data_IF_521812095150
#
_entry.id   IF_521812095150
#
_cell.length_a   1.000
_cell.length_b   1.000
_cell.length_c   1.000
_cell.angle_alpha   90.00
_cell.angle_beta   90.00
_cell.angle_gamma   90.00
#
_symmetry.space_group_name_H-M   'P 1'
#
loop_
_entity.id
_entity.type
_entity.pdbx_description
1 polymer ?
#
# COMPACT_ATOMS: atom_id res chain seq x y z
N UNK A 1 23.30 31.36 -69.44
CA UNK A 1 22.67 29.91 -70.22
C UNK A 1 21.79 30.13 -69.54
N UNK A 2 20.31 31.09 -70.19
CA UNK A 2 19.64 29.67 -70.63
C UNK A 2 18.69 29.06 -69.48
N UNK A 3 17.50 29.18 -69.02
CA UNK A 3 15.90 30.16 -69.77
C UNK A 3 14.90 29.65 -68.75
N UNK A 4 14.45 30.56 -68.69
CA UNK A 4 13.03 30.78 -68.27
C UNK A 4 12.13 29.90 -69.23
N UNK A 5 11.29 29.35 -68.62
CA UNK A 5 9.61 29.50 -69.14
C UNK A 5 8.55 29.45 -67.67
N UNK A 6 7.65 30.30 -68.31
CA UNK A 6 6.33 30.50 -67.51
C UNK A 6 5.50 29.76 -67.73
N UNK A 7 4.34 30.11 -66.83
CA UNK A 7 2.77 29.03 -67.24
C UNK A 7 2.69 28.61 -66.15
N UNK A 8 0.83 28.66 -65.00
CA UNK A 8 0.40 29.42 -65.42
C UNK A 8 -0.57 29.02 -63.86
N UNK A 9 -1.36 30.33 -64.00
CA UNK A 9 -1.99 30.62 -62.48
C UNK A 9 -3.63 30.20 -63.07
N UNK A 10 -4.57 29.15 -61.91
CA UNK A 10 -5.72 30.08 -61.59
C UNK A 10 -6.29 29.42 -60.41
N UNK A 11 -6.38 31.06 -59.42
CA UNK A 11 -7.78 31.29 -59.26
C UNK A 11 -9.09 29.96 -58.13
N UNK A 12 -9.42 30.68 -56.97
CA UNK A 12 -10.56 30.30 -56.51
C UNK A 12 -10.66 28.64 -55.93
N UNK A 13 -11.22 28.64 -55.01
CA UNK A 13 -11.96 28.85 -54.01
C UNK A 13 -11.70 28.99 -52.39
N UNK A 14 -12.15 29.93 -51.50
CA UNK A 14 -12.44 29.77 -50.05
C UNK A 14 -13.18 28.87 -50.22
N UNK A 15 -13.43 27.58 -49.58
CA UNK A 15 -14.88 26.93 -49.43
C UNK A 15 -14.83 27.09 -47.79
N UNK A 16 -15.70 27.81 -47.02
CA UNK A 16 -16.25 27.89 -45.65
C UNK A 16 -16.90 26.85 -45.54
N UNK A 17 -16.49 25.71 -44.98
CA UNK A 17 -17.19 24.54 -44.32
C UNK A 17 -17.61 24.54 -43.09
N UNK A 18 -18.43 25.25 -43.03
CA UNK A 18 -18.98 25.58 -41.25
C UNK A 18 -19.46 23.87 -41.11
N UNK A 19 -19.29 22.98 -40.47
CA UNK A 19 -19.12 21.97 -39.79
C UNK A 19 -20.01 22.21 -38.88
N UNK A 20 -21.19 21.97 -38.57
CA UNK A 20 -21.94 22.00 -37.03
C UNK A 20 -21.94 20.66 -37.05
N UNK A 21 -21.19 19.87 -35.93
CA UNK A 21 -20.78 19.18 -35.49
C UNK A 21 -21.69 18.68 -34.11
N UNK A 22 -22.71 17.76 -34.89
CA UNK A 22 -23.70 17.47 -33.75
C UNK A 22 -23.08 16.80 -32.55
N UNK A 23 -22.49 17.72 -31.54
CA UNK A 23 -22.37 17.40 -30.51
C UNK A 23 -22.84 15.88 -29.83
N UNK A 24 -22.98 14.97 -30.22
CA UNK A 24 -22.85 13.52 -29.99
C UNK A 24 -22.15 13.29 -28.30
N UNK A 25 -22.88 13.55 -27.28
CA UNK A 25 -22.52 13.81 -25.92
C UNK A 25 -22.38 11.98 -25.78
N UNK A 26 -21.01 11.49 -25.77
CA UNK A 26 -21.19 10.02 -25.38
C UNK A 26 -20.84 10.32 -23.73
N UNK A 27 -22.43 10.26 -23.15
CA UNK A 27 -22.15 9.91 -22.10
C UNK A 27 -21.67 8.53 -21.77
N UNK A 28 -20.32 8.37 -21.60
CA UNK A 28 -19.41 7.13 -21.16
C UNK A 28 -20.01 6.88 -19.86
N UNK A 29 -21.62 5.60 -19.83
CA UNK A 29 -21.86 5.16 -18.84
C UNK A 29 -20.28 4.09 -18.16
N UNK A 30 -19.90 5.46 -17.24
CA UNK A 30 -18.55 4.76 -16.48
C UNK A 30 -19.18 3.36 -15.91
N UNK A 31 -19.15 2.41 -16.50
CA UNK A 31 -19.29 0.92 -15.84
C UNK A 31 -18.01 0.48 -14.77
N UNK A 32 -18.49 1.48 -13.76
CA UNK A 32 -17.66 1.20 -12.09
C UNK A 32 -17.48 -0.19 -11.94
N UNK A 33 -16.70 -1.03 -12.68
CA UNK A 33 -16.21 -2.23 -12.42
C UNK A 33 -16.20 -2.85 -10.90
N UNK A 34 -17.60 -3.25 -10.21
CA UNK A 34 -17.69 -4.04 -9.00
C UNK A 34 -16.70 -4.81 -8.72
N UNK A 35 -15.04 -4.01 -7.44
CA UNK A 35 -14.20 -4.68 -7.02
C UNK A 35 -15.21 -6.58 -6.73
N UNK A 36 -14.34 -7.76 -7.03
CA UNK A 36 -14.71 -8.43 -6.92
C UNK A 36 -13.67 -8.53 -5.55
N UNK A 37 -14.36 -8.57 -4.37
CA UNK A 37 -13.75 -9.34 -2.89
C UNK A 37 -13.12 -10.34 -2.45
N UNK A 38 -13.87 -11.54 -3.33
CA UNK A 38 -13.38 -12.65 -2.85
C UNK A 38 -12.06 -13.28 -3.88
N UNK A 39 -12.39 -12.47 -4.86
CA UNK A 39 -10.98 -13.02 -5.66
C UNK A 39 -9.88 -11.92 -5.14
N UNK A 40 -10.04 -10.63 -4.59
CA UNK A 40 -8.93 -9.63 -4.25
C UNK A 40 -8.19 -10.49 -2.89
N UNK A 41 -9.56 -10.68 -2.12
CA UNK A 41 -8.82 -12.07 -0.65
C UNK A 41 -8.07 -12.71 -0.91
N UNK A 42 -8.65 -13.46 -1.95
CA UNK A 42 -7.91 -14.87 -2.21
C UNK A 42 -6.56 -14.67 -2.91
N UNK A 43 -6.60 -13.58 -3.56
CA UNK A 43 -5.06 -13.16 -3.91
C UNK A 43 -4.12 -13.30 -3.25
N UNK A 44 -4.68 -11.73 -2.18
CA UNK A 44 -3.47 -11.34 -1.05
C UNK A 44 -4.05 -12.29 -0.03
N UNK A 45 -4.44 -12.97 0.53
CA UNK A 45 -4.70 -14.05 1.74
C UNK A 45 -3.38 -15.32 1.40
N UNK A 46 -2.23 -15.03 2.38
CA UNK A 46 -1.41 -16.62 2.30
C UNK A 46 -1.93 -17.73 2.97
N UNK A 47 -1.61 -18.59 2.27
CA UNK A 47 -1.93 -20.12 2.72
C UNK A 47 -1.28 -20.19 4.52
N UNK A 48 0.07 -20.10 4.13
CA UNK A 48 1.65 -20.10 5.03
C UNK A 48 1.42 -19.30 5.43
N UNK A 49 2.16 -18.94 6.73
CA UNK A 49 3.29 -17.71 6.74
C UNK A 49 5.18 -17.69 6.46
N UNK A 50 4.95 -16.44 5.50
CA UNK A 50 6.25 -16.42 4.46
C UNK A 50 7.44 -16.42 5.55
N UNK A 51 8.46 -16.85 5.16
CA UNK A 51 10.01 -17.08 5.34
C UNK A 51 10.32 -15.98 5.88
N UNK A 52 10.99 -15.86 7.04
CA UNK A 52 11.94 -14.83 6.30
C UNK A 52 11.13 -13.18 7.46
N UNK A 53 10.43 -13.24 7.79
CA UNK A 53 9.70 -13.06 8.97
C UNK A 53 10.38 -12.13 10.08
N UNK A 54 10.52 -10.48 9.74
CA UNK A 54 11.67 -9.70 10.92
C UNK A 54 10.49 -8.94 11.53
N UNK A 55 10.94 -8.18 12.09
CA UNK A 55 10.67 -7.11 13.29
C UNK A 55 10.47 -5.83 12.77
N UNK A 56 9.40 -5.26 12.89
CA UNK A 56 9.41 -3.68 12.09
C UNK A 56 10.50 -2.55 12.65
N UNK A 57 11.34 -2.62 13.46
CA UNK A 57 12.64 -2.48 14.25
C UNK A 57 13.90 -2.67 13.08
N UNK A 58 13.92 -3.97 12.95
CA UNK A 58 14.93 -4.69 12.00
C UNK A 58 14.65 -3.65 10.22
N UNK A 59 12.67 -3.98 10.07
CA UNK A 59 12.64 -3.54 8.56
C UNK A 59 13.28 -2.52 8.64
N UNK A 60 12.57 -1.84 9.66
CA UNK A 60 13.71 0.15 9.89
C UNK A 60 15.08 0.33 9.15
N UNK A 61 16.06 -1.00 10.10
CA UNK A 61 17.54 -0.34 9.70
C UNK A 61 17.63 -1.21 7.88
N UNK A 62 17.03 -1.98 7.82
CA UNK A 62 16.86 -3.07 6.09
C UNK A 62 16.40 -1.80 5.16
N UNK A 63 15.89 -0.88 5.41
CA UNK A 63 15.07 -0.12 4.41
C UNK A 63 15.42 1.64 4.67
N UNK A 64 16.82 1.71 5.58
CA UNK A 64 16.93 2.97 5.51
C UNK A 64 17.59 3.58 4.98
N UNK A 65 18.20 3.08 3.52
CA UNK A 65 18.51 3.83 2.17
C UNK A 65 17.81 3.79 0.95
N UNK A 66 16.92 2.81 0.74
CA UNK A 66 16.48 2.04 0.10
C UNK A 66 15.22 1.54 0.17
N UNK A 67 13.77 1.60 -0.89
CA UNK A 67 12.77 0.68 -0.43
C UNK A 67 13.41 -0.90 -1.05
N UNK A 68 12.59 -2.19 -0.02
CA UNK A 68 13.10 -3.42 -0.51
C UNK A 68 11.75 -4.02 0.17
N UNK A 69 11.83 -5.07 -1.08
CA UNK A 69 10.84 -6.09 -0.72
C UNK A 69 11.19 -6.92 0.66
N UNK A 70 10.37 -7.22 1.81
CA UNK A 70 10.67 -7.58 3.19
C UNK A 70 9.05 -8.14 3.55
N UNK A 71 9.36 -8.72 4.63
CA UNK A 71 8.22 -10.06 5.50
C UNK A 71 8.05 -8.98 6.66
N UNK A 72 7.05 -8.42 7.52
CA UNK A 72 7.31 -7.90 8.53
C UNK A 72 6.37 -8.86 9.32
N UNK A 73 6.91 -9.22 10.83
CA UNK A 73 5.46 -9.44 10.96
C UNK A 73 5.45 -9.10 12.38
N UNK A 74 3.70 -8.30 13.31
CA UNK A 74 3.58 -7.52 13.98
C UNK A 74 1.80 -7.70 13.99
N UNK A 75 1.66 -7.03 14.93
CA UNK A 75 0.32 -7.01 16.07
C UNK A 75 -0.77 -5.32 15.40
N UNK A 76 -1.73 -5.64 14.63
CA UNK A 76 -2.45 -4.66 14.43
C UNK A 76 -2.72 -3.79 15.68
N UNK A 77 -2.86 -2.54 15.41
CA UNK A 77 -2.61 -1.87 16.52
C UNK A 77 -2.06 -0.17 16.26
N UNK A 78 -3.29 0.62 16.75
CA UNK A 78 -2.78 2.02 16.28
C UNK A 78 -1.22 2.55 17.47
N UNK A 79 -1.18 3.50 17.75
CA UNK A 79 0.18 4.19 18.36
C UNK A 79 -1.04 4.87 19.48
N UNK A 80 -1.25 4.78 20.94
CA UNK A 80 -1.77 4.96 21.89
C UNK A 80 -2.89 4.57 21.75
N UNK A 81 -3.39 3.24 21.63
CA UNK A 81 -4.88 2.99 21.02
C UNK A 81 -5.90 3.83 20.45
N UNK A 82 -5.53 4.37 19.67
CA UNK A 82 -5.94 4.92 18.27
C UNK A 82 -6.52 4.10 17.40
N UNK A 83 -7.61 4.08 16.70
CA UNK A 83 -7.69 3.20 15.20
C UNK A 83 -7.36 2.62 14.93
N UNK A 84 -6.14 1.37 14.41
CA UNK A 84 -5.57 0.79 13.56
C UNK A 84 -5.93 1.25 12.12
N UNK A 85 -7.23 0.80 11.90
CA UNK A 85 -7.77 1.06 10.58
C UNK A 85 -8.03 2.27 9.98
N UNK A 86 -7.88 2.34 8.35
CA UNK A 86 -8.18 3.10 7.84
C UNK A 86 -9.78 3.20 6.93
N UNK A 87 -10.96 3.76 7.48
CA UNK A 87 -11.95 3.48 7.00
C UNK A 87 -12.20 3.34 5.42
N UNK A 88 -12.70 2.15 4.71
CA UNK A 88 -13.10 2.17 3.63
C UNK A 88 -11.60 1.99 2.49
N UNK A 89 -10.28 1.73 3.33
CA UNK A 89 -9.61 1.46 2.71
C UNK A 89 -8.36 0.10 2.98
N UNK A 90 -7.86 -0.75 2.49
CA UNK A 90 -7.58 -2.07 2.70
C UNK A 90 -6.04 -1.04 3.35
N UNK A 91 -5.86 -0.93 4.54
CA UNK A 91 -4.92 -0.25 4.74
C UNK A 91 -4.90 -0.33 6.63
N UNK A 92 -4.04 -0.54 7.25
CA UNK A 92 -4.14 -0.38 8.71
C UNK A 92 -2.78 -0.10 9.36
N UNK A 93 -2.30 0.46 10.90
CA UNK A 93 -1.48 0.34 11.46
C UNK A 93 -0.79 -1.18 11.83
N UNK A 94 0.63 -1.16 12.17
CA UNK A 94 0.86 -2.48 12.76
C UNK A 94 1.87 -1.84 13.70
N UNK A 95 1.80 -2.33 15.19
CA UNK A 95 3.22 -2.52 15.95
C UNK A 95 4.01 -3.43 16.06
N UNK A 96 5.08 -3.39 16.69
CA UNK A 96 5.87 -4.46 17.09
C UNK A 96 5.68 -5.27 17.72
N UNK A 97 5.70 -6.98 17.72
CA UNK A 97 5.07 -7.70 19.10
C UNK A 97 6.61 -7.52 19.59
N UNK A 98 5.90 -8.43 21.21
CA UNK A 98 7.38 -8.41 22.01
C UNK A 98 8.16 -9.65 21.68
N UNK A 99 9.38 -9.51 22.17
CA UNK A 99 10.48 -10.41 21.99
C UNK A 99 10.55 -11.37 22.94
N UNK A 100 10.84 -12.73 22.41
CA UNK A 100 10.56 -13.33 23.63
C UNK A 100 11.90 -13.62 24.52
N UNK A 101 12.35 -12.93 24.75
CA UNK A 101 13.15 -12.87 26.14
C UNK A 101 12.51 -13.10 27.32
N UNK A 102 11.56 -13.10 27.44
CA UNK A 102 11.19 -13.67 28.88
C UNK A 102 10.97 -14.69 28.74
N UNK A 103 11.42 -15.68 27.74
CA UNK A 103 11.29 -16.92 28.13
C UNK A 103 12.35 -18.04 28.82
N UNK A 104 13.23 -17.42 29.19
CA UNK A 104 14.00 -17.36 29.95
C UNK A 104 13.80 -17.65 31.57
N UNK A 105 14.19 -18.60 32.66
CA UNK A 105 13.78 -19.00 33.56
C UNK A 105 14.14 -17.78 34.67
N UNK A 106 13.45 -16.79 35.07
CA UNK A 106 13.27 -15.81 36.35
C UNK A 106 13.34 -14.31 35.06
N UNK A 107 12.85 -14.46 34.12
CA UNK A 107 12.18 -13.19 33.50
C UNK A 107 10.71 -13.17 33.52
N UNK A 108 10.34 -12.35 33.45
CA UNK A 108 8.64 -11.84 33.04
C UNK A 108 8.76 -10.71 31.76
N UNK A 109 8.58 -11.51 30.55
CA UNK A 109 8.56 -10.40 29.50
C UNK A 109 7.52 -9.05 29.72
N UNK A 110 6.57 -8.85 30.70
CA UNK A 110 5.47 -8.63 30.71
C UNK A 110 5.61 -7.61 31.88
N UNK A 111 6.89 -7.76 32.42
CA UNK A 111 6.88 -6.93 33.41
C UNK A 111 8.61 -6.24 33.36
N UNK A 112 9.18 -6.56 32.21
CA UNK A 112 10.16 -6.12 31.42
C UNK A 112 10.52 -4.51 31.29
N UNK A 113 11.20 -3.22 32.26
CA UNK A 113 10.68 -2.00 31.92
C UNK A 113 11.42 -1.75 30.12
N UNK A 114 12.08 -2.43 30.11
CA UNK A 114 13.69 -2.68 28.81
C UNK A 114 12.71 -2.56 27.77
N UNK A 115 12.01 -3.95 27.69
CA UNK A 115 11.01 -4.60 26.71
C UNK A 115 9.80 -3.27 26.74
N UNK A 116 9.06 -2.99 27.26
CA UNK A 116 8.18 -1.96 27.24
C UNK A 116 8.48 -0.55 26.37
N UNK A 117 10.30 -0.65 26.76
CA UNK A 117 10.50 0.85 26.10
C UNK A 117 10.94 0.55 25.03
N UNK A 118 11.59 -0.69 24.40
CA UNK A 118 12.39 -0.86 23.39
C UNK A 118 10.67 -1.04 22.52
N UNK A 119 9.21 -1.72 22.93
CA UNK A 119 8.04 -1.29 22.28
C UNK A 119 7.53 -0.10 21.81
N UNK A 120 8.24 0.60 22.97
CA UNK A 120 7.26 2.05 22.88
C UNK A 120 7.95 2.96 21.56
N UNK A 121 8.85 2.46 21.56
CA UNK A 121 10.60 3.23 20.39
C UNK A 121 10.64 2.57 18.79
N UNK A 122 9.66 1.46 18.92
CA UNK A 122 9.98 0.68 17.78
C UNK A 122 8.98 1.65 16.42
N UNK A 123 8.82 1.28 15.23
CA UNK A 123 8.93 2.15 14.05
C UNK A 123 7.34 1.40 13.87
N UNK A 124 6.53 2.31 13.85
CA UNK A 124 4.89 2.66 13.42
C UNK A 124 4.95 1.58 11.90
N UNK A 125 4.32 0.25 11.11
CA UNK A 125 4.15 -0.32 10.30
C UNK A 125 2.59 0.36 9.61
N UNK A 126 2.65 1.40 8.43
CA UNK A 126 1.79 1.55 8.10
C UNK A 126 1.38 0.60 6.77
N UNK A 127 0.30 -0.50 6.51
CA UNK A 127 0.34 -1.06 5.93
C UNK A 127 -0.67 -0.43 4.72
N UNK A 128 -0.11 -0.47 3.45
CA UNK A 128 -1.01 -0.15 2.65
C UNK A 128 -1.37 -1.57 1.52
N UNK A 129 -2.68 -2.30 1.16
CA UNK A 129 -2.63 -2.78 0.22
C UNK A 129 -3.36 -2.34 -1.11
N UNK A 130 -2.74 -2.25 -1.91
CA UNK A 130 -2.42 -1.57 -3.33
C UNK A 130 -2.92 -2.78 -4.68
N UNK A 131 -3.91 -2.60 -5.72
CA UNK A 131 -4.20 -3.22 -6.55
C UNK A 131 -3.67 -3.07 -7.71
N UNK A 132 -3.97 -3.44 -8.86
CA UNK A 132 -3.20 -4.19 -10.02
C UNK A 132 -2.61 -2.52 -10.53
N UNK A 133 -3.25 -1.67 -10.64
CA UNK A 133 -3.23 -0.17 -10.99
C UNK A 133 -2.46 0.31 -9.86
N UNK A 134 -1.63 -0.04 -8.55
CA UNK A 134 -0.81 0.36 -7.84
C UNK A 134 -1.59 1.48 -6.68
N UNK A 135 -2.86 1.50 -6.67
CA UNK A 135 -3.51 2.20 -6.16
C UNK A 135 -4.17 1.54 -4.61
N UNK A 136 -4.28 2.00 -3.63
CA UNK A 136 -5.18 1.30 -2.80
C UNK A 136 -6.34 1.34 -2.50
N UNK A 137 -6.52 -0.32 -2.63
CA UNK A 137 -7.71 -0.94 -2.14
C UNK A 137 -9.32 -0.05 -1.74
N UNK A 138 -10.50 0.29 -2.32
CA UNK A 138 -11.10 1.06 -1.75
C UNK A 138 -11.97 0.42 -1.12
N UNK A 139 -11.75 -0.73 0.04
CA UNK A 139 -12.34 -1.78 0.45
C UNK A 139 -11.60 -1.68 2.14
N UNK A 140 -12.18 -1.68 3.04
CA UNK A 140 -12.09 -1.65 4.56
C UNK A 140 -11.61 -3.00 4.80
N UNK A 141 -9.72 -2.74 4.96
CA UNK A 141 -9.39 -3.78 5.69
C UNK A 141 -10.27 -4.94 6.47
N UNK A 142 -11.09 -4.81 7.29
CA UNK A 142 -11.66 -5.76 7.86
C UNK A 142 -12.57 -6.06 7.16
N UNK A 143 -13.47 -5.39 6.21
CA UNK A 143 -14.49 -6.12 4.83
C UNK A 143 -13.36 -7.13 3.95
N UNK A 144 -12.30 -6.90 3.51
CA UNK A 144 -11.51 -7.20 2.82
C UNK A 144 -10.70 -9.11 3.96
N UNK A 145 -10.54 -8.84 4.76
CA UNK A 145 -9.79 -9.90 5.71
C UNK A 145 -10.50 -10.89 6.98
N UNK A 146 -11.60 -9.66 7.29
CA UNK A 146 -12.02 -10.06 8.54
C UNK A 146 -11.05 -9.83 9.71
N UNK A 147 -10.22 -8.89 9.63
CA UNK A 147 -8.99 -8.82 10.39
C UNK A 147 -9.32 -7.73 11.81
N UNK A 148 -9.03 -7.69 12.83
CA UNK A 148 -9.21 -6.93 13.90
C UNK A 148 -7.97 -6.37 14.99
N UNK A 149 -8.10 -5.45 15.81
CA UNK A 149 -7.20 -4.65 16.27
C UNK A 149 -6.78 -5.99 17.72
N UNK A 150 -5.50 -5.61 18.01
CA UNK A 150 -4.84 -7.17 18.55
C UNK A 150 -4.65 -7.85 17.51
N UNK A 151 -4.69 -8.29 16.94
CA UNK A 151 -4.25 -9.64 15.61
C UNK A 151 -2.76 -9.55 15.48
N UNK A 152 -2.02 -10.80 14.96
CA UNK A 152 -0.82 -10.72 15.07
C UNK A 152 -0.87 -11.25 13.35
N UNK A 153 -0.05 -10.33 12.84
CA UNK A 153 -0.59 -10.55 11.27
C UNK A 153 1.52 -10.54 10.82
N UNK A 154 1.56 -11.17 9.30
CA UNK A 154 2.76 -11.64 8.72
C UNK A 154 2.15 -10.91 7.31
N UNK A 155 3.08 -9.65 7.07
CA UNK A 155 2.60 -9.04 5.42
C UNK A 155 4.14 -8.84 4.60
N UNK A 156 4.01 -9.37 3.69
CA UNK A 156 4.72 -9.54 2.43
C UNK A 156 4.68 -8.17 1.31
N UNK A 157 5.75 -7.74 1.13
CA UNK A 157 5.34 -6.39 0.38
C UNK A 157 7.05 -5.44 0.00
N UNK A 158 6.85 -4.25 -0.53
CA UNK A 158 7.91 -3.45 -0.25
C UNK A 158 7.45 -2.44 0.27
N UNK A 159 8.64 -2.44 1.69
CA UNK A 159 9.03 -1.51 2.80
C UNK A 159 9.90 -0.31 2.39
N UNK A 160 9.35 0.66 2.80
CA UNK A 160 10.25 2.09 2.79
C UNK A 160 10.36 2.97 3.85
N UNK A 161 11.12 3.90 4.20
CA UNK A 161 11.08 4.47 5.26
C UNK A 161 11.55 5.75 4.90
N UNK A 162 11.04 6.99 5.31
CA UNK A 162 11.36 8.35 5.05
C UNK A 162 12.07 8.64 6.33
N UNK A 163 13.24 9.07 6.67
CA UNK A 163 13.90 9.80 8.39
C UNK A 163 13.64 11.15 8.22
N UNK A 164 13.01 11.71 7.31
CA UNK A 164 12.83 12.89 7.90
C UNK A 164 11.36 13.35 8.43
N UNK A 165 10.50 12.11 8.40
CA UNK A 165 9.27 12.18 9.22
C UNK A 165 9.60 12.22 10.74
N UNK A 166 8.54 13.47 11.06
CA UNK A 166 8.60 12.91 13.11
C UNK A 166 8.88 12.01 13.31
N UNK A 167 7.41 11.25 12.94
CA UNK A 167 7.44 9.70 13.54
C UNK A 167 8.24 8.88 12.56
N UNK A 168 8.62 7.86 13.26
CA UNK A 168 9.23 6.55 12.74
C UNK A 168 8.36 5.78 11.53
N UNK A 169 7.63 6.09 10.86
CA UNK A 169 6.81 5.35 10.19
C UNK A 169 7.33 4.68 8.75
N UNK A 170 7.42 3.28 8.70
CA UNK A 170 7.63 2.27 7.91
C UNK A 170 6.76 2.38 7.01
N UNK A 171 6.61 2.60 5.40
CA UNK A 171 5.26 2.78 4.38
C UNK A 171 5.40 1.24 3.47
N UNK A 172 4.60 0.26 3.93
CA UNK A 172 4.44 -0.86 3.29
C UNK A 172 3.24 -1.05 2.06
N UNK A 173 3.95 -1.38 1.04
CA UNK A 173 2.86 -1.58 0.26
C UNK A 173 2.67 -3.20 0.11
N UNK A 174 1.38 -3.29 0.49
CA UNK A 174 1.61 -4.91 0.61
C UNK A 174 0.86 -5.87 -0.37
N UNK A 175 1.82 -6.66 -0.70
CA UNK A 175 1.19 -7.73 -1.85
C UNK A 175 1.03 -9.18 -1.12
N UNK A 176 0.92 -9.17 0.13
CA UNK A 176 0.35 -10.66 0.85
C UNK A 176 -0.21 -10.41 2.38
N UNK A 177 -0.55 -10.88 3.20
CA UNK A 177 -0.89 -10.78 4.38
C UNK A 177 -1.55 -12.63 4.83
N UNK A 178 -0.42 -12.85 5.77
CA UNK A 178 -1.06 -13.87 6.53
C UNK A 178 -1.42 -13.61 8.38
N UNK A 179 -2.81 -14.30 8.30
CA UNK A 179 -2.99 -14.02 9.79
C UNK A 179 -2.53 -14.88 10.35
N UNK A 180 -1.99 -14.56 11.86
CA UNK A 180 -1.41 -15.79 12.75
C UNK A 180 -2.74 -16.02 13.73
N UNK A 181 -2.92 -17.58 13.72
CA UNK A 181 -3.80 -17.86 14.96
C UNK A 181 -3.41 -18.47 16.22
#
# INVERSE_FOLDING_TARGET
>A
MNLFHTLFRPKAALAFAVFFGMQLSFYSNGNAASIDIDNVRTSLMLKNEPAGAMTPTAAKAAVAKAPKQLVIAGRIAGSQGMDPFVKGKASFAMLQLPDDHGSQPGHNADDCPFCKKRLANAPMVAVQFVGADNKELPIDARDLFGVKDGEEVVIRGVASFNAKLALPIIQLQADGIYIRK
#
